data_IF_321826902847
#
_entry.id   IF_321826902847
#
_cell.length_a   1.000
_cell.length_b   1.000
_cell.length_c   1.000
_cell.angle_alpha   90.00
_cell.angle_beta   90.00
_cell.angle_gamma   90.00
#
_symmetry.space_group_name_H-M   'P 1'
#
loop_
_entity.id
_entity.type
_entity.pdbx_description
1 polymer ?
#
# COMPACT_ATOMS: atom_id res chain seq x y z
N UNK A 1 -13.91 -21.46 -12.11
CA UNK A 1 -12.63 -22.01 -11.68
C UNK A 1 -12.11 -22.15 -10.45
N UNK A 2 -12.25 -23.30 -9.44
CA UNK A 2 -11.77 -23.24 -8.25
C UNK A 2 -10.46 -23.23 -8.13
N UNK A 3 -9.99 -22.92 -9.47
CA UNK A 3 -7.85 -22.93 -9.47
C UNK A 3 -7.33 -21.66 -8.94
N UNK A 4 -8.07 -20.35 -9.54
CA UNK A 4 -7.93 -19.33 -9.30
C UNK A 4 -7.60 -18.48 -8.16
N UNK A 5 -6.57 -17.90 -7.86
CA UNK A 5 -5.93 -17.05 -7.10
C UNK A 5 -6.55 -16.09 -6.59
N UNK A 6 -7.23 -15.79 -5.52
CA UNK A 6 -8.01 -14.32 -5.21
C UNK A 6 -6.87 -13.10 -3.92
N UNK A 7 -7.15 -12.47 -3.92
CA UNK A 7 -6.46 -11.74 -3.33
C UNK A 7 -5.98 -12.18 -1.40
N UNK A 8 -7.25 -12.54 -1.06
CA UNK A 8 -6.85 -13.08 0.19
C UNK A 8 -5.78 -14.40 -0.02
N UNK A 9 -5.30 -15.11 -1.19
CA UNK A 9 -4.61 -15.23 -0.95
C UNK A 9 -3.38 -15.59 -0.71
N UNK A 10 -2.80 -14.02 -1.41
CA UNK A 10 -2.01 -13.74 -1.30
C UNK A 10 -1.30 -11.94 -1.02
N UNK A 11 -1.92 -11.62 -0.55
CA UNK A 11 -2.27 -10.28 0.03
C UNK A 11 -1.37 -10.36 1.80
N UNK A 12 -0.59 -9.54 2.24
CA UNK A 12 -0.11 -9.39 3.35
C UNK A 12 -0.74 -9.19 4.39
N UNK A 13 -0.62 -9.63 5.57
CA UNK A 13 -1.79 -9.62 6.42
C UNK A 13 -1.73 -9.17 7.35
N UNK A 14 0.02 -8.57 7.73
CA UNK A 14 0.40 -7.59 8.40
C UNK A 14 0.50 -6.24 8.03
N UNK A 15 -0.51 -4.94 8.14
CA UNK A 15 -0.85 -4.00 7.63
C UNK A 15 0.11 -3.14 9.05
N UNK A 16 0.78 -1.94 8.40
CA UNK A 16 1.34 -1.17 9.44
C UNK A 16 0.67 0.36 9.17
N UNK A 17 0.28 0.44 10.10
CA UNK A 17 -0.92 1.76 10.02
C UNK A 17 -0.13 3.12 11.28
N UNK A 18 -1.20 3.74 10.88
CA UNK A 18 -0.59 5.47 11.68
C UNK A 18 -1.70 6.22 11.72
N UNK A 19 -2.36 6.37 13.01
CA UNK A 19 -4.04 7.30 13.19
C UNK A 19 -3.56 8.93 13.00
N UNK A 20 -4.57 8.75 12.90
CA UNK A 20 -4.69 10.63 12.61
C UNK A 20 -3.32 11.37 13.97
N UNK A 21 -2.90 12.79 13.57
CA UNK A 21 -2.92 13.49 14.55
C UNK A 21 -0.80 13.07 15.12
N UNK A 22 -0.73 11.91 14.28
CA UNK A 22 0.79 11.90 13.98
C UNK A 22 1.34 12.97 13.06
N UNK A 23 3.02 12.82 12.98
CA UNK A 23 3.29 13.76 12.14
C UNK A 23 4.28 12.91 10.90
N UNK A 24 4.71 13.82 9.72
CA UNK A 24 5.38 13.12 9.00
C UNK A 24 6.96 12.33 8.97
N UNK A 25 7.09 12.91 9.51
CA UNK A 25 8.86 12.71 10.71
C UNK A 25 7.77 11.18 11.14
N UNK A 26 7.23 11.14 11.70
CA UNK A 26 6.88 9.51 12.45
C UNK A 26 6.06 8.61 11.62
N UNK A 27 5.93 9.37 10.52
CA UNK A 27 5.27 8.04 9.24
C UNK A 27 6.96 7.86 8.79
N UNK A 28 7.70 8.49 8.41
CA UNK A 28 8.95 8.24 8.07
C UNK A 28 9.74 7.40 8.88
N UNK A 29 9.39 7.82 10.17
CA UNK A 29 10.55 6.61 11.38
C UNK A 29 9.72 4.95 11.51
N UNK A 30 8.43 5.17 10.98
CA UNK A 30 7.96 4.09 11.10
C UNK A 30 8.22 3.13 9.72
N UNK A 31 8.56 3.50 8.43
CA UNK A 31 8.46 3.35 7.12
C UNK A 31 9.90 2.45 7.02
N UNK A 32 10.91 3.38 7.93
CA UNK A 32 12.45 2.72 8.30
C UNK A 32 12.50 1.63 8.94
N UNK A 33 11.64 1.93 9.98
CA UNK A 33 11.49 0.60 11.42
C UNK A 33 10.85 -0.32 10.40
N UNK A 34 10.15 -0.70 9.58
CA UNK A 34 9.49 -1.70 9.30
C UNK A 34 10.01 -2.47 7.58
N UNK A 35 11.07 -1.06 7.14
CA UNK A 35 11.58 -1.37 5.95
C UNK A 35 9.87 -1.30 4.64
N UNK A 36 9.12 -0.52 4.57
CA UNK A 36 8.21 -0.63 4.04
C UNK A 36 8.37 1.19 3.25
N UNK A 37 7.80 0.79 2.23
CA UNK A 37 7.00 2.57 1.52
C UNK A 37 6.01 2.88 1.67
N UNK A 38 4.94 2.19 2.34
CA UNK A 38 3.93 2.85 2.53
C UNK A 38 3.52 2.80 3.36
N UNK A 39 2.44 3.45 4.29
CA UNK A 39 1.71 3.45 5.60
C UNK A 39 0.06 3.82 5.38
N UNK A 40 -0.71 3.08 5.93
CA UNK A 40 -2.00 2.89 5.69
C UNK A 40 -2.34 3.71 7.01
N UNK A 41 -3.09 5.29 6.68
CA UNK A 41 -3.34 6.30 7.82
C UNK A 41 -5.12 6.01 8.02
N UNK A 42 -5.22 5.64 9.41
CA UNK A 42 -6.61 5.09 10.31
C UNK A 42 -7.04 6.60 11.05
N UNK A 43 -8.15 6.45 11.35
CA UNK A 43 -8.71 7.86 12.04
C UNK A 43 -8.25 7.47 13.86
N UNK A 44 -8.58 6.24 13.93
CA UNK A 44 -8.29 5.92 15.26
C UNK A 44 -6.96 5.07 15.67
N UNK A 45 -7.08 4.47 17.02
CA UNK A 45 -6.05 3.63 17.39
C UNK A 45 -6.13 2.42 17.15
N UNK A 46 -7.25 1.71 16.71
CA UNK A 46 -8.09 0.50 16.48
C UNK A 46 -7.61 0.18 15.47
N UNK A 47 -7.08 0.91 14.58
CA UNK A 47 -6.43 0.84 13.14
C UNK A 47 -7.45 -0.57 12.29
N UNK A 48 -8.55 0.01 12.65
CA UNK A 48 -9.70 -1.31 11.66
C UNK A 48 -10.23 -0.30 10.43
N UNK A 49 -10.61 0.77 9.95
CA UNK A 49 -10.94 1.87 9.22
C UNK A 49 -9.71 2.63 8.06
N UNK A 50 -9.53 1.91 7.35
CA UNK A 50 -8.37 3.08 6.61
C UNK A 50 -9.15 4.11 6.11
N UNK A 51 -8.34 5.43 6.37
CA UNK A 51 -8.66 6.91 5.59
C UNK A 51 -8.00 7.13 4.06
N UNK A 52 -6.82 7.01 4.42
CA UNK A 52 -6.17 6.80 2.82
C UNK A 52 -4.53 6.33 3.34
N UNK A 53 -3.56 6.63 2.10
CA UNK A 53 -2.44 5.99 2.27
C UNK A 53 -1.49 7.00 2.03
N UNK A 54 -0.17 6.52 2.84
CA UNK A 54 1.35 7.61 2.56
C UNK A 54 2.39 6.88 1.71
N UNK A 55 2.81 7.47 0.75
CA UNK A 55 3.53 6.49 0.35
C UNK A 55 5.65 7.79 0.01
N UNK A 56 6.32 6.62 -0.02
CA UNK A 56 7.61 7.61 -0.23
C UNK A 56 7.17 8.77 -0.98
N UNK A 57 6.94 8.17 -2.21
CA UNK A 57 6.26 9.27 -3.11
C UNK A 57 6.21 10.73 -2.92
N UNK A 58 4.71 10.02 -2.08
CA UNK A 58 3.86 11.43 -1.21
C UNK A 58 5.09 12.32 -0.31
N UNK A 59 5.92 11.84 0.57
CA UNK A 59 6.67 12.55 1.11
C UNK A 59 7.89 13.29 0.32
N UNK A 60 8.62 12.79 -0.86
CA UNK A 60 9.07 12.89 -1.43
C UNK A 60 8.48 14.95 -2.56
N UNK A 61 7.41 14.58 -2.47
CA UNK A 61 6.48 15.37 -3.70
C UNK A 61 6.06 16.28 -2.77
N UNK A 62 4.90 16.36 -1.82
CA UNK A 62 4.20 17.01 -0.99
C UNK A 62 5.51 17.28 0.46
N UNK A 63 6.36 16.69 0.52
CA UNK A 63 6.99 17.13 1.65
C UNK A 63 8.29 18.25 1.23
N UNK A 64 9.02 17.20 0.84
CA UNK A 64 10.24 17.62 0.46
C UNK A 64 10.14 18.39 -0.46
N UNK A 65 9.72 18.40 -1.76
CA UNK A 65 9.73 18.91 -2.91
C UNK A 65 8.83 20.50 -2.75
N UNK A 66 8.03 20.38 -1.79
CA UNK A 66 7.26 21.65 -1.54
C UNK A 66 8.47 22.51 -0.30
N UNK A 67 9.11 22.32 0.32
CA UNK A 67 9.97 22.74 1.66
C UNK A 67 8.75 23.13 2.76
N UNK A 68 8.10 22.21 2.81
CA UNK A 68 7.13 21.65 3.81
C UNK A 68 7.15 21.17 4.83
N UNK A 69 7.27 20.78 6.40
CA UNK A 69 7.99 21.12 7.42
C UNK A 69 7.83 19.88 7.99
N UNK A 70 8.10 18.60 7.84
CA UNK A 70 7.51 17.17 8.45
C UNK A 70 7.59 17.12 9.80
N UNK A 71 8.04 18.12 10.99
CA UNK A 71 7.62 17.90 12.11
C UNK A 71 5.96 18.13 12.70
N UNK A 72 5.83 19.31 11.62
CA UNK A 72 4.75 20.03 11.51
C UNK A 72 3.55 19.83 10.49
N UNK A 73 3.77 18.90 9.98
CA UNK A 73 2.33 17.86 8.77
C UNK A 73 2.49 16.96 9.21
N UNK A 74 0.80 16.66 9.16
CA UNK A 74 0.26 15.58 9.58
C UNK A 74 0.02 14.87 8.75
N UNK A 75 -0.06 13.35 9.07
CA UNK A 75 -0.50 12.32 8.04
C UNK A 75 -1.49 12.27 7.36
N UNK A 76 -2.78 12.96 7.71
CA UNK A 76 -4.13 13.01 7.55
C UNK A 76 -4.22 14.43 6.87
N UNK A 77 -2.83 15.48 6.18
CA UNK A 77 -3.00 16.30 5.31
C UNK A 77 -2.58 15.57 4.43
N UNK A 78 -1.46 14.66 4.50
CA UNK A 78 -0.82 14.42 2.79
C UNK A 78 -1.07 13.43 2.77
N UNK A 79 -1.97 12.57 2.83
CA UNK A 79 -2.46 10.98 2.71
C UNK A 79 -2.88 11.26 1.45
N UNK A 80 -3.14 10.20 0.57
CA UNK A 80 -3.90 10.29 -0.65
C UNK A 80 -5.17 9.93 -0.33
N UNK A 81 -6.62 10.37 -1.08
CA UNK A 81 -7.30 9.80 -0.84
C UNK A 81 -8.57 10.62 -2.34
N UNK A 82 -9.62 9.30 -2.70
CA UNK A 82 -10.35 8.34 -1.58
C UNK A 82 -9.47 7.24 -2.14
N UNK A 83 -9.11 6.48 -0.64
CA UNK A 83 -8.66 5.01 -0.70
C UNK A 83 -9.15 4.39 -1.61
N UNK A 84 -8.67 3.62 -2.45
CA UNK A 84 -9.31 2.37 -3.46
C UNK A 84 -8.86 1.52 -2.33
N UNK A 85 -9.98 0.47 -2.27
CA UNK A 85 -9.88 -1.24 -1.85
C UNK A 85 -10.14 -1.71 -2.33
N UNK A 86 -9.95 -3.52 -2.34
CA UNK A 86 -10.53 -4.70 -2.81
C UNK A 86 -10.70 -5.49 -1.61
N UNK A 87 -11.34 -6.52 -1.99
CA UNK A 87 -11.54 -7.57 -1.09
C UNK A 87 -11.18 -8.88 -1.34
N UNK A 88 -11.11 -9.77 0.14
CA UNK A 88 -10.57 -11.15 0.20
C UNK A 88 -10.50 -11.86 -1.34
N UNK A 89 -11.70 -11.84 -1.73
CA UNK A 89 -12.41 -12.75 -2.94
C UNK A 89 -12.38 -12.29 -4.54
N UNK A 90 -12.14 -10.97 -4.37
CA UNK A 90 -11.36 -10.44 -5.25
C UNK A 90 -10.39 -11.16 -6.38
N UNK A 91 -10.22 -11.07 -7.62
CA UNK A 91 -9.88 -12.32 -8.58
C UNK A 91 -8.19 -11.17 -8.52
N UNK A 92 -6.84 -12.02 -8.64
CA UNK A 92 -5.81 -11.15 -9.02
C UNK A 92 -6.05 -10.23 -9.65
N UNK A 93 -6.27 -11.12 -11.33
CA UNK A 93 -6.55 -10.23 -12.16
C UNK A 93 -7.78 -8.73 -11.94
N UNK A 94 -8.66 -8.57 -11.27
CA UNK A 94 -9.28 -7.33 -11.18
C UNK A 94 -8.70 -6.51 -10.35
N UNK A 95 -7.38 -6.99 -9.35
CA UNK A 95 -6.74 -6.15 -8.63
C UNK A 95 -5.51 -5.70 -9.01
N UNK A 96 -5.08 -6.09 -10.49
CA UNK A 96 -4.52 -5.59 -11.13
C UNK A 96 -4.60 -4.93 -11.92
N UNK A 97 -5.67 -5.07 -12.36
CA UNK A 97 -6.76 -3.80 -12.96
C UNK A 97 -7.08 -2.74 -12.01
N UNK A 98 -7.40 -2.90 -11.09
CA UNK A 98 -7.59 -1.85 -10.31
C UNK A 98 -6.26 -0.45 -9.86
N UNK A 99 -4.96 -1.31 -9.89
CA UNK A 99 -3.95 -0.86 -9.78
C UNK A 99 -3.13 0.34 -10.80
N UNK A 100 -3.82 -0.41 -11.83
CA UNK A 100 -3.32 0.24 -13.72
C UNK A 100 -4.12 1.10 -13.35
N UNK A 101 -5.57 1.23 -13.23
CA UNK A 101 -6.45 2.13 -13.46
C UNK A 101 -6.55 3.20 -12.56
N UNK A 102 -6.06 2.88 -11.67
CA UNK A 102 -5.42 3.90 -10.48
C UNK A 102 -4.70 4.67 -10.03
N UNK A 103 -3.30 3.87 -11.11
CA UNK A 103 -1.80 4.33 -10.94
C UNK A 103 -1.63 4.31 -9.52
N UNK A 104 -1.79 2.80 -8.72
CA UNK A 104 -1.18 2.60 -7.76
C UNK A 104 -0.88 1.21 -7.65
N UNK A 105 0.33 0.93 -6.59
CA UNK A 105 0.73 -0.07 -6.56
C UNK A 105 1.01 -0.78 -5.38
N UNK A 106 -0.48 -0.74 -4.62
CA UNK A 106 -0.83 -1.45 -3.35
C UNK A 106 -2.36 -0.69 -3.24
N UNK A 107 -3.14 -1.58 -2.45
CA UNK A 107 -4.26 -2.10 -2.44
C UNK A 107 -4.40 -2.10 -1.08
N UNK A 108 -5.06 -1.36 0.02
CA UNK A 108 -5.66 -1.81 1.14
C UNK A 108 -6.57 -2.82 0.53
N UNK A 109 -6.60 -3.83 1.57
CA UNK A 109 -7.56 -5.04 1.82
C UNK A 109 -8.95 -5.21 3.02
N UNK A 110 -10.13 -4.87 2.36
CA UNK A 110 -11.21 -4.98 3.83
C UNK A 110 -12.01 -6.11 3.16
N UNK A 111 -12.56 -6.12 4.74
CA UNK A 111 -13.73 -7.64 4.74
C UNK A 111 -14.87 -6.50 4.73
N UNK A 112 -15.92 -7.35 4.84
CA UNK A 112 -17.42 -7.29 4.42
C UNK A 112 -18.22 -5.56 5.23
N UNK A 113 -17.45 -5.77 6.53
CA UNK A 113 -17.78 -4.55 7.23
C UNK A 113 -16.47 -3.46 6.81
N UNK A 114 -16.20 -3.57 6.14
CA UNK A 114 -15.55 -2.61 5.92
C UNK A 114 -13.69 -2.43 6.28
N UNK A 115 -13.67 -3.08 7.47
CA UNK A 115 -12.92 -3.04 8.23
C UNK A 115 -11.08 -3.57 7.63
N UNK A 116 -9.99 -2.89 7.39
CA UNK A 116 -8.91 -3.07 7.21
C UNK A 116 -8.49 -4.91 7.58
N UNK A 117 -8.05 -5.57 6.64
CA UNK A 117 -7.58 -7.16 6.84
C UNK A 117 -5.93 -7.38 6.21
N UNK A 118 -5.68 -6.41 5.30
CA UNK A 118 -4.61 -6.82 4.30
C UNK A 118 -4.07 -5.83 4.05
N UNK A 119 -2.91 -6.06 3.03
CA UNK A 119 -2.94 -4.97 1.94
C UNK A 119 -1.89 -5.36 0.60
N UNK A 120 -2.61 -5.62 -0.53
CA UNK A 120 -1.92 -6.27 -1.61
C UNK A 120 -0.84 -5.50 -2.70
N UNK A 121 0.51 -5.49 -2.45
CA UNK A 121 1.40 -4.98 -3.28
C UNK A 121 1.25 -5.38 -4.81
N UNK A 122 2.15 -4.58 -5.40
CA UNK A 122 2.69 -5.12 -6.68
C UNK A 122 3.13 -6.08 -6.77
N UNK A 123 4.74 -6.00 -5.64
CA UNK A 123 5.39 -7.16 -5.36
C UNK A 123 4.92 -8.54 -5.01
N UNK A 124 3.62 -8.40 -4.15
CA UNK A 124 3.08 -9.70 -3.86
C UNK A 124 2.59 -10.94 -4.81
N UNK A 125 2.06 -9.71 -6.19
CA UNK A 125 1.63 -9.99 -7.19
C UNK A 125 2.75 -10.85 -8.23
N UNK A 126 3.96 -10.16 -8.21
CA UNK A 126 5.23 -10.79 -8.95
C UNK A 126 5.31 -12.10 -7.91
N UNK A 127 5.59 -11.91 -7.17
CA UNK A 127 5.63 -13.69 -6.29
C UNK A 127 5.30 -15.15 -6.78
N UNK A 128 3.99 -14.33 -7.83
CA UNK A 128 3.36 -15.80 -7.95
C UNK A 128 3.56 -16.04 -9.25
N UNK A 129 5.08 -15.42 -10.06
CA UNK A 129 5.10 -15.47 -11.51
C UNK A 129 6.62 -15.43 -11.40
N UNK A 130 7.15 -16.36 -10.12
CA UNK A 130 9.00 -15.96 -10.27
C UNK A 130 9.76 -16.34 -11.59
N UNK A 131 9.07 -17.51 -12.11
CA UNK A 131 9.83 -17.88 -13.72
C UNK A 131 9.95 -16.23 -14.25
N UNK A 132 8.31 -15.75 -14.54
CA UNK A 132 8.64 -14.36 -15.66
C UNK A 132 9.81 -13.41 -14.96
N UNK A 133 9.39 -13.21 -13.53
CA UNK A 133 10.49 -12.44 -12.97
C UNK A 133 12.11 -12.69 -12.91
N UNK A 134 12.03 -13.72 -12.86
CA UNK A 134 13.50 -13.97 -13.17
C UNK A 134 13.91 -14.00 -14.53
N UNK A 135 13.28 -14.38 -15.81
CA UNK A 135 13.37 -13.86 -17.06
C UNK A 135 13.83 -12.56 -17.40
N UNK A 136 12.80 -11.28 -16.63
CA UNK A 136 13.23 -9.96 -17.02
C UNK A 136 14.23 -9.43 -16.11
N UNK A 137 14.69 -10.18 -15.30
CA UNK A 137 15.98 -9.99 -14.41
C UNK A 137 17.23 -10.36 -15.20
N UNK A 138 16.94 -11.45 -15.80
CA UNK A 138 18.25 -12.42 -16.65
C UNK A 138 18.73 -11.41 -17.89
N UNK A 139 17.61 -10.90 -18.37
CA UNK A 139 17.53 -10.05 -20.05
C UNK A 139 18.39 -8.65 -19.66
N UNK A 140 17.40 -7.94 -18.55
CA UNK A 140 18.27 -7.02 -17.64
C UNK A 140 19.83 -7.07 -17.45
N UNK A 141 20.38 -7.81 -17.35
CA UNK A 141 21.64 -8.27 -16.88
C UNK A 141 22.37 -8.18 -18.44
N UNK A 142 22.02 -8.56 -19.32
CA UNK A 142 22.38 -8.39 -20.10
C UNK A 142 22.54 -7.29 -20.84
N UNK A 143 21.60 -6.35 -20.89
CA UNK A 143 21.23 -4.81 -21.62
C UNK A 143 22.15 -4.13 -20.98
#
# INVERSE_FOLDING_TARGET
MGSELRVGDIMTKKVVTIPFGKTILEVAKLMKKNNIGSVIVVEDKEGKHAKGIITERDIVYKILAKGSDPYNSKAEEIMSKPLRVVKPDTSIEDAAKAMRENRVKRLPVVNDANELIGILSEGDIMKIFPVVVDLIEEKAAFS
#
